data_IF_523770499816
#
_entry.id   IF_523770499816
#
_cell.length_a   1.000
_cell.length_b   1.000
_cell.length_c   1.000
_cell.angle_alpha   90.00
_cell.angle_beta   90.00
_cell.angle_gamma   90.00
#
_symmetry.space_group_name_H-M   'P 1'
#
loop_
_entity.id
_entity.type
_entity.pdbx_description
1 polymer ?
#
# COMPACT_ATOMS: atom_id res chain seq x y z
N UNK A 1 -46.96 16.51 43.87
CA UNK A 1 -48.16 16.54 42.86
C UNK A 1 -47.76 18.16 42.56
N UNK A 2 -47.41 18.28 41.24
CA UNK A 2 -46.67 17.55 39.97
C UNK A 2 -45.82 18.15 39.13
N UNK A 3 -44.42 18.07 38.62
CA UNK A 3 -43.94 18.37 38.18
C UNK A 3 -44.05 18.96 36.74
N UNK A 4 -44.10 19.93 36.52
CA UNK A 4 -43.59 20.42 34.95
C UNK A 4 -42.65 19.61 34.46
N UNK A 5 -42.89 19.58 33.06
CA UNK A 5 -42.05 19.64 32.00
C UNK A 5 -42.01 19.82 31.37
N UNK A 6 -41.98 21.14 30.75
CA UNK A 6 -42.21 21.49 29.14
C UNK A 6 -41.29 21.30 28.40
N UNK A 7 -41.73 20.39 27.28
CA UNK A 7 -40.91 19.49 26.02
C UNK A 7 -40.58 20.34 25.14
N UNK A 8 -39.17 21.24 25.45
CA UNK A 8 -38.58 21.77 23.97
C UNK A 8 -38.69 21.32 22.72
N UNK A 9 -39.51 21.73 21.23
CA UNK A 9 -38.89 21.17 20.27
C UNK A 9 -37.75 20.32 19.85
N UNK A 10 -37.12 19.07 19.99
CA UNK A 10 -35.49 18.70 19.93
C UNK A 10 -35.49 19.73 18.50
N UNK A 11 -33.81 19.50 18.12
CA UNK A 11 -33.66 20.14 16.79
C UNK A 11 -33.69 18.81 15.67
N UNK A 12 -33.77 17.75 16.59
CA UNK A 12 -33.91 16.46 15.93
C UNK A 12 -35.64 16.71 15.19
N UNK A 13 -36.37 17.25 15.66
CA UNK A 13 -37.71 17.27 14.96
C UNK A 13 -37.90 17.91 13.62
N UNK A 14 -37.14 19.10 13.84
CA UNK A 14 -36.72 20.11 12.84
C UNK A 14 -35.93 19.48 11.52
N UNK A 15 -35.11 18.62 12.16
CA UNK A 15 -34.90 18.15 10.92
C UNK A 15 -35.67 17.02 10.09
N UNK A 16 -36.27 16.44 11.05
CA UNK A 16 -37.54 15.50 10.36
C UNK A 16 -38.08 16.32 9.20
N UNK A 17 -38.75 17.11 9.94
CA UNK A 17 -39.90 17.72 8.88
C UNK A 17 -39.42 18.24 8.43
N UNK A 18 -38.31 18.97 8.22
CA UNK A 18 -37.46 19.11 6.66
C UNK A 18 -37.26 18.27 5.58
N UNK A 19 -36.96 16.88 5.94
CA UNK A 19 -37.36 15.57 5.58
C UNK A 19 -38.42 14.76 4.80
N UNK A 20 -39.42 15.57 5.53
CA UNK A 20 -40.54 15.04 4.84
C UNK A 20 -41.41 16.24 3.78
N UNK A 21 -41.13 17.30 3.92
CA UNK A 21 -41.67 18.72 3.33
C UNK A 21 -40.81 18.64 1.90
N UNK A 22 -40.28 17.32 1.25
CA UNK A 22 -39.50 17.69 0.46
C UNK A 22 -40.00 17.20 -1.33
N UNK A 23 -41.13 18.31 -2.14
CA UNK A 23 -41.97 17.80 -3.13
C UNK A 23 -41.44 16.43 -4.10
N UNK A 24 -41.96 16.30 -4.84
CA UNK A 24 -41.50 14.46 -5.30
C UNK A 24 -40.14 14.69 -6.29
N UNK A 25 -39.55 16.22 -6.71
CA UNK A 25 -38.73 16.38 -7.78
C UNK A 25 -37.63 16.66 -7.06
N UNK A 26 -37.25 16.72 -5.71
CA UNK A 26 -36.68 17.00 -4.69
C UNK A 26 -35.71 15.86 -4.21
N UNK A 27 -36.63 14.94 -4.30
CA UNK A 27 -36.49 13.53 -3.71
C UNK A 27 -35.17 12.68 -5.06
N UNK A 28 -35.47 12.91 -5.83
CA UNK A 28 -34.49 12.48 -7.45
C UNK A 28 -33.16 13.60 -7.17
N UNK A 29 -33.01 14.67 -6.57
CA UNK A 29 -31.90 15.72 -6.55
C UNK A 29 -31.13 15.13 -5.55
N UNK A 30 -31.81 14.79 -4.42
CA UNK A 30 -31.02 14.07 -3.09
C UNK A 30 -30.44 12.91 -3.41
N UNK A 31 -31.52 12.10 -3.78
CA UNK A 31 -30.53 10.67 -4.50
C UNK A 31 -29.36 10.53 -5.15
N UNK A 32 -29.60 11.40 -6.71
CA UNK A 32 -28.24 11.67 -7.16
C UNK A 32 -27.22 12.47 -6.47
N UNK A 33 -27.41 13.52 -6.12
CA UNK A 33 -26.54 13.91 -5.02
C UNK A 33 -25.81 12.94 -3.99
N UNK A 34 -26.64 12.42 -3.18
CA UNK A 34 -26.21 10.73 -1.97
C UNK A 34 -25.33 10.14 -3.39
N UNK A 35 -25.67 9.32 -4.33
CA UNK A 35 -25.07 8.62 -5.15
C UNK A 35 -23.91 9.26 -5.76
N UNK A 36 -23.66 10.81 -6.11
CA UNK A 36 -22.38 11.42 -6.60
C UNK A 36 -21.28 11.24 -5.49
N UNK A 37 -21.97 12.51 -4.24
CA UNK A 37 -21.38 11.60 -2.99
C UNK A 37 -20.29 10.33 -2.57
N UNK A 38 -21.12 9.32 -2.81
CA UNK A 38 -20.70 7.86 -2.80
C UNK A 38 -19.60 7.71 -3.72
N UNK A 39 -20.18 7.88 -4.87
CA UNK A 39 -19.28 7.28 -5.89
C UNK A 39 -17.80 8.62 -6.21
N UNK A 40 -18.12 9.86 -5.53
CA UNK A 40 -16.33 10.62 -5.53
C UNK A 40 -15.38 9.97 -4.19
N UNK A 41 -16.44 9.76 -3.27
CA UNK A 41 -15.66 9.31 -2.42
C UNK A 41 -14.61 7.98 -2.58
N UNK A 42 -15.34 6.79 -2.88
CA UNK A 42 -15.25 5.54 -3.68
C UNK A 42 -13.70 5.64 -4.67
N UNK A 43 -13.81 6.99 -5.62
CA UNK A 43 -12.77 7.40 -6.36
C UNK A 43 -11.75 7.71 -6.07
N UNK A 44 -12.39 8.47 -4.98
CA UNK A 44 -10.88 9.26 -3.95
C UNK A 44 -10.11 8.00 -3.10
N UNK A 45 -10.80 7.34 -2.76
CA UNK A 45 -10.38 6.51 -1.80
C UNK A 45 -9.38 5.50 -3.10
N UNK A 46 -9.77 4.68 -4.23
CA UNK A 46 -9.03 3.88 -5.01
C UNK A 46 -7.86 5.09 -5.49
N UNK A 47 -7.94 6.02 -6.07
CA UNK A 47 -6.88 6.91 -6.41
C UNK A 47 -5.89 7.24 -5.32
N UNK A 48 -6.11 7.45 -4.13
CA UNK A 48 -4.91 7.39 -3.18
C UNK A 48 -4.74 5.80 -3.23
N UNK A 49 -5.57 5.27 -2.91
CA UNK A 49 -4.67 3.91 -2.84
C UNK A 49 -3.52 3.24 -3.87
N UNK A 50 -3.70 3.98 -4.79
CA UNK A 50 -3.06 3.60 -6.44
C UNK A 50 -1.76 4.25 -6.02
N UNK A 51 -1.54 5.62 -5.44
CA UNK A 51 -0.67 6.61 -5.06
C UNK A 51 0.38 6.62 -3.92
N UNK A 52 -0.32 5.80 -3.13
CA UNK A 52 0.29 5.56 -1.93
C UNK A 52 0.59 3.99 -1.77
N UNK A 53 0.42 3.19 -2.66
CA UNK A 53 0.64 1.60 -2.84
C UNK A 53 2.20 1.01 -2.91
N UNK A 54 3.11 1.10 -2.54
CA UNK A 54 4.56 0.51 -2.65
C UNK A 54 4.50 -0.93 -2.50
N UNK A 55 5.23 -0.93 -3.29
CA UNK A 55 4.98 -3.03 -3.70
C UNK A 55 6.55 -3.15 -2.61
N UNK A 56 5.95 -3.27 -1.06
CA UNK A 56 6.70 -4.05 -0.28
C UNK A 56 7.48 -5.43 -0.75
N UNK A 57 8.77 -5.95 -0.83
CA UNK A 57 8.64 -7.40 -0.15
C UNK A 57 7.94 -8.10 0.70
N UNK A 58 7.55 -9.22 0.49
CA UNK A 58 6.94 -10.04 1.57
C UNK A 58 7.70 -10.29 2.36
N UNK A 59 7.40 -10.27 3.77
CA UNK A 59 8.63 -10.31 4.50
C UNK A 59 8.67 -12.12 4.52
N UNK A 60 10.12 -12.67 4.42
CA UNK A 60 10.17 -14.38 3.90
C UNK A 60 10.65 -14.56 2.25
N UNK A 61 11.38 -15.51 2.08
CA UNK A 61 11.49 -16.28 0.73
C UNK A 61 12.59 -17.03 0.81
N UNK A 62 12.55 -18.03 0.03
CA UNK A 62 13.50 -19.01 -0.22
C UNK A 62 13.85 -19.14 -1.71
N UNK A 63 14.83 -18.84 -2.24
CA UNK A 63 15.95 -19.20 -3.48
C UNK A 63 16.65 -20.14 -2.97
N UNK A 64 15.88 -21.69 -4.27
CA UNK A 64 16.94 -22.59 -4.69
C UNK A 64 17.87 -22.58 -5.80
N UNK A 65 18.95 -22.66 -5.74
CA UNK A 65 19.38 -22.39 -7.12
C UNK A 65 20.29 -23.51 -7.29
N UNK A 66 20.54 -23.79 -8.43
CA UNK A 66 21.08 -25.27 -8.81
C UNK A 66 22.79 -24.88 -9.18
N UNK A 67 23.88 -24.99 -8.30
CA UNK A 67 25.16 -24.82 -9.13
C UNK A 67 26.00 -26.10 -9.72
N UNK A 68 26.76 -25.82 -10.45
CA UNK A 68 27.30 -27.18 -11.01
C UNK A 68 28.70 -26.90 -10.55
N UNK A 69 29.67 -28.15 -9.73
CA UNK A 69 30.71 -28.70 -8.77
C UNK A 69 30.18 -27.96 -7.48
N UNK A 70 31.19 -28.41 -6.41
CA UNK A 70 31.42 -28.41 -5.12
C UNK A 70 32.19 -26.67 -4.41
N UNK A 71 31.20 -26.24 -4.03
CA UNK A 71 32.11 -24.74 -3.71
C UNK A 71 33.22 -25.26 -2.35
N UNK A 72 34.52 -24.69 -2.40
CA UNK A 72 35.23 -25.35 -1.74
C UNK A 72 35.68 -23.80 -0.79
N UNK A 73 35.27 -23.10 -1.29
CA UNK A 73 36.41 -21.86 -0.60
C UNK A 73 35.05 -20.87 -0.45
N UNK A 74 34.41 -20.00 0.43
CA UNK A 74 33.71 -19.16 0.54
C UNK A 74 34.12 -17.84 1.16
N UNK A 75 35.68 -17.33 1.32
CA UNK A 75 36.21 -16.72 1.52
C UNK A 75 36.86 -15.82 -0.38
N UNK A 76 36.18 -14.47 -0.39
CA UNK A 76 36.27 -13.82 -1.50
C UNK A 76 38.11 -14.00 -1.81
N UNK A 77 39.14 -13.89 -1.05
CA UNK A 77 40.56 -14.05 -1.22
C UNK A 77 40.90 -15.63 -1.89
N UNK A 78 40.65 -16.35 -1.77
CA UNK A 78 40.42 -17.86 -2.32
C UNK A 78 39.19 -18.42 -3.12
N UNK A 79 38.51 -17.66 -3.22
CA UNK A 79 37.29 -17.68 -4.62
C UNK A 79 37.58 -17.81 -5.75
N UNK A 80 38.29 -19.04 -6.32
CA UNK A 80 38.75 -19.42 -7.45
C UNK A 80 38.01 -19.88 -8.57
N UNK A 81 37.14 -20.69 -7.76
CA UNK A 81 36.25 -21.81 -9.29
C UNK A 81 34.80 -20.54 -9.13
N UNK A 82 33.80 -20.84 -10.65
CA UNK A 82 32.59 -20.74 -10.50
C UNK A 82 31.37 -20.22 -9.48
N UNK A 83 31.53 -22.11 -8.88
CA UNK A 83 31.08 -22.28 -7.73
C UNK A 83 31.03 -21.32 -6.31
N UNK A 84 32.62 -21.25 -5.89
CA UNK A 84 32.81 -20.64 -5.08
C UNK A 84 32.73 -19.13 -5.15
N UNK A 85 32.49 -18.68 -5.93
CA UNK A 85 32.31 -17.17 -6.40
C UNK A 85 30.63 -16.70 -6.09
N UNK A 86 30.06 -17.62 -7.04
CA UNK A 86 28.60 -17.40 -7.08
C UNK A 86 28.39 -17.57 -5.57
N UNK A 87 28.65 -18.63 -4.96
CA UNK A 87 28.20 -18.84 -3.11
C UNK A 87 28.93 -17.54 -2.06
N UNK A 88 30.12 -16.63 -2.71
CA UNK A 88 30.90 -15.51 -2.10
C UNK A 88 29.52 -14.46 -2.37
N UNK A 89 29.68 -14.38 -4.13
CA UNK A 89 29.07 -12.72 -3.99
C UNK A 89 27.56 -12.93 -3.30
N UNK A 90 27.04 -14.31 -2.91
CA UNK A 90 25.58 -14.36 -2.20
C UNK A 90 26.15 -13.77 -0.45
N UNK A 91 26.89 -13.93 -0.08
CA UNK A 91 27.11 -13.96 0.87
C UNK A 91 28.24 -12.64 1.16
N UNK A 92 28.90 -12.08 0.80
CA UNK A 92 29.54 -10.70 0.56
C UNK A 92 29.24 -9.50 -0.18
N UNK A 93 28.76 -8.39 0.14
CA UNK A 93 28.72 -7.33 -0.73
C UNK A 93 30.43 -6.93 -1.10
N UNK A 94 30.73 -6.74 -2.40
CA UNK A 94 31.53 -5.61 -2.91
C UNK A 94 31.21 -4.24 -2.82
N UNK A 95 32.27 -3.55 -3.22
CA UNK A 95 32.44 -2.22 -3.33
C UNK A 95 31.45 -1.24 -4.03
N UNK A 96 30.96 -2.20 -5.05
CA UNK A 96 30.56 -2.11 -6.50
C UNK A 96 30.02 -3.49 -6.73
N UNK A 97 28.65 -3.17 -8.02
CA UNK A 97 27.82 -4.05 -8.28
C UNK A 97 27.59 -3.99 -9.89
N UNK A 98 27.31 -5.24 -10.51
CA UNK A 98 26.93 -4.80 -11.88
C UNK A 98 25.67 -4.83 -12.22
N UNK A 99 24.75 -3.84 -12.43
CA UNK A 99 23.44 -3.66 -12.60
C UNK A 99 22.96 -4.55 -13.90
N UNK A 100 21.31 -4.41 -13.98
CA UNK A 100 20.91 -5.94 -14.69
C UNK A 100 21.14 -5.12 -16.38
N UNK A 101 21.71 -3.45 -15.99
CA UNK A 101 21.45 -3.03 -17.76
C UNK A 101 23.54 -3.18 -18.33
N UNK A 102 24.00 -3.59 -17.10
CA UNK A 102 25.36 -3.77 -17.47
C UNK A 102 26.61 -2.86 -16.85
N UNK A 103 25.66 -1.61 -16.39
CA UNK A 103 26.66 -0.63 -15.71
C UNK A 103 27.42 -1.16 -14.34
N UNK A 104 28.26 -0.45 -14.14
CA UNK A 104 28.94 -0.86 -12.66
C UNK A 104 28.31 0.45 -12.02
N UNK A 105 27.51 -0.17 -10.89
CA UNK A 105 27.00 1.16 -9.67
C UNK A 105 27.81 0.70 -8.48
N UNK A 106 27.70 1.67 -7.90
CA UNK A 106 28.48 1.71 -6.10
C UNK A 106 27.17 0.70 -5.52
N UNK A 107 27.81 -0.21 -4.82
CA UNK A 107 26.90 -1.46 -3.99
C UNK A 107 27.13 -0.87 -2.28
N UNK A 108 28.04 -1.65 -1.54
CA UNK A 108 28.55 -0.61 -0.35
C UNK A 108 29.99 0.76 -0.30
N UNK A 109 30.15 1.22 -1.31
CA UNK A 109 30.82 2.71 -1.77
C UNK A 109 29.74 3.63 -1.85
N UNK A 110 30.60 4.72 -0.97
CA UNK A 110 29.65 6.44 -1.10
C UNK A 110 30.12 6.84 -2.66
#
# INVERSE_FOLDING_TARGET
MESSTESSPRLIDRFMDRIESVPGSDKLLLRVAFFAIIGTGVWLILTINQQYTENTPTRGGSIVEGIIGTPRFINPALASTRADQDVTALIYNGLMKIASDGTLVNDVAE
#
